data_IF_365819685531
#
_entry.id   IF_365819685531
#
_cell.length_a   1.000
_cell.length_b   1.000
_cell.length_c   1.000
_cell.angle_alpha   90.00
_cell.angle_beta   90.00
_cell.angle_gamma   90.00
#
_symmetry.space_group_name_H-M   'P 1'
#
loop_
_entity.id
_entity.type
_entity.pdbx_description
1 polymer ?
#
# COMPACT_ATOMS: atom_id res chain seq x y z
N UNK A 1 -9.38 -1.81 -5.64
CA UNK A 1 -8.92 -3.24 -5.49
C UNK A 1 -9.90 -3.82 -6.73
N UNK A 2 -10.76 -3.21 -7.09
CA UNK A 2 -11.89 -3.45 -8.21
C UNK A 2 -11.15 -4.13 -9.72
N UNK A 3 -10.19 -4.16 -9.96
CA UNK A 3 -9.45 -4.75 -11.19
C UNK A 3 -9.73 -5.83 -11.54
N UNK A 4 -8.56 -7.11 -10.00
CA UNK A 4 -9.09 -8.90 -10.18
C UNK A 4 -10.13 -8.95 -9.84
N UNK A 5 -11.73 -8.11 -9.77
CA UNK A 5 -13.03 -8.82 -9.24
C UNK A 5 -13.30 -8.43 -10.81
N UNK A 6 -12.98 -7.72 -11.81
CA UNK A 6 -13.46 -7.34 -13.27
C UNK A 6 -12.57 -8.27 -13.78
N UNK A 7 -11.63 -8.69 -13.67
CA UNK A 7 -10.44 -9.65 -14.50
C UNK A 7 -11.34 -11.37 -14.11
N UNK A 8 -11.95 -11.47 -13.16
CA UNK A 8 -12.30 -12.60 -12.91
C UNK A 8 -14.04 -12.74 -13.63
N UNK A 9 -14.83 -11.59 -13.17
CA UNK A 9 -16.14 -11.64 -14.29
C UNK A 9 -16.06 -11.52 -15.70
N UNK A 10 -14.99 -11.38 -16.18
CA UNK A 10 -14.56 -11.08 -17.85
C UNK A 10 -13.65 -12.57 -18.19
N UNK A 11 -13.32 -12.84 -17.33
CA UNK A 11 -12.91 -14.75 -17.66
C UNK A 11 -13.96 -15.31 -17.11
N UNK A 12 -15.03 -15.47 -16.55
CA UNK A 12 -16.25 -16.20 -16.69
C UNK A 12 -16.89 -15.58 -18.04
N UNK A 13 -17.32 -14.66 -18.21
CA UNK A 13 -18.00 -14.16 -19.34
C UNK A 13 -17.47 -14.79 -20.63
N UNK A 14 -16.00 -14.89 -20.81
CA UNK A 14 -15.41 -15.79 -21.19
C UNK A 14 -15.61 -16.74 -21.84
N UNK A 15 -15.87 -17.79 -20.63
CA UNK A 15 -16.14 -19.07 -20.43
C UNK A 15 -14.94 -19.60 -20.39
N UNK A 16 -13.77 -18.82 -19.89
CA UNK A 16 -12.24 -19.22 -19.43
C UNK A 16 -12.69 -20.60 -18.75
N UNK A 17 -11.52 -21.39 -18.42
CA UNK A 17 -11.37 -22.17 -17.57
C UNK A 17 -9.63 -22.67 -16.78
N UNK A 18 -8.97 -21.50 -16.83
CA UNK A 18 -7.97 -21.67 -16.33
C UNK A 18 -7.67 -21.31 -15.30
N UNK A 19 -6.81 -21.68 -14.34
CA UNK A 19 -6.97 -21.18 -13.22
C UNK A 19 -6.40 -19.24 -12.77
N UNK A 20 -7.16 -18.42 -12.27
CA UNK A 20 -6.67 -17.13 -11.91
C UNK A 20 -5.78 -17.05 -11.01
N UNK A 21 -4.91 -16.46 -10.82
CA UNK A 21 -3.73 -16.03 -9.63
C UNK A 21 -4.07 -14.89 -9.09
N UNK A 22 -3.80 -15.04 -7.89
CA UNK A 22 -4.44 -13.40 -6.87
C UNK A 22 -2.92 -13.27 -6.51
N UNK A 23 -2.34 -12.15 -6.23
CA UNK A 23 -0.96 -11.96 -5.69
C UNK A 23 -0.67 -10.12 -6.13
N UNK A 24 0.05 -9.78 -4.77
CA UNK A 24 0.39 -8.51 -4.68
C UNK A 24 0.19 -7.92 -3.23
N UNK A 25 0.69 -6.87 -3.71
CA UNK A 25 0.13 -5.95 -2.22
C UNK A 25 -0.67 -5.54 -1.46
N UNK A 26 -1.71 -5.20 -2.58
CA UNK A 26 -3.43 -4.80 -1.97
C UNK A 26 -4.11 -6.13 -2.23
N UNK A 27 -3.63 -7.61 -2.11
CA UNK A 27 -4.31 -8.82 -2.13
C UNK A 27 -4.29 -9.38 -1.18
N UNK A 28 -5.44 -10.03 -0.63
CA UNK A 28 -5.04 -10.52 0.60
C UNK A 28 -5.87 -11.83 0.30
N UNK A 29 -5.63 -12.89 1.18
CA UNK A 29 -6.59 -14.38 1.52
C UNK A 29 -8.06 -13.98 1.37
N UNK A 30 -8.56 -13.00 2.19
CA UNK A 30 -9.49 -12.53 2.94
C UNK A 30 -10.51 -11.63 1.66
N UNK A 31 -10.07 -10.84 1.00
CA UNK A 31 -10.20 -10.24 -0.04
C UNK A 31 -10.51 -11.32 -1.44
N UNK A 32 -9.72 -12.15 -1.59
CA UNK A 32 -9.75 -13.10 -2.96
C UNK A 32 -11.21 -13.78 -2.55
N UNK A 33 -10.94 -14.19 -1.60
CA UNK A 33 -12.13 -15.43 -0.55
C UNK A 33 -13.14 -14.60 -0.88
N UNK A 34 -13.87 -13.46 -0.34
CA UNK A 34 -14.87 -12.64 -0.58
C UNK A 34 -15.67 -11.77 -1.62
N UNK A 35 -14.57 -11.75 -2.44
CA UNK A 35 -14.72 -10.71 -3.56
C UNK A 35 -14.36 -11.01 -4.98
N UNK A 36 -13.11 -11.76 -5.01
CA UNK A 36 -13.03 -12.23 -6.58
C UNK A 36 -13.72 -14.33 -6.90
N UNK A 37 -13.66 -14.60 -5.77
CA UNK A 37 -13.29 -16.25 -5.99
C UNK A 37 -15.12 -16.86 -6.46
N UNK A 38 -15.61 -15.61 -6.09
CA UNK A 38 -17.00 -16.04 -5.76
C UNK A 38 -17.61 -15.40 -7.39
N UNK A 39 -16.87 -14.69 -7.94
CA UNK A 39 -17.47 -13.88 -9.63
C UNK A 39 -16.80 -15.27 -10.72
N UNK A 40 -15.85 -16.26 -10.31
CA UNK A 40 -15.09 -16.50 -11.53
C UNK A 40 -15.45 -18.33 -11.20
N UNK A 41 -16.13 -18.92 -11.78
CA UNK A 41 -16.23 -20.43 -11.51
C UNK A 41 -14.93 -21.43 -11.38
N UNK A 42 -14.25 -21.32 -12.24
CA UNK A 42 -12.43 -21.49 -12.71
C UNK A 42 -12.12 -21.77 -11.39
N UNK A 43 -11.13 -22.15 -10.78
CA UNK A 43 -9.96 -22.39 -9.78
C UNK A 43 -9.46 -20.91 -9.89
N UNK A 44 -9.53 -20.07 -8.88
CA UNK A 44 -9.08 -18.82 -7.74
C UNK A 44 -8.38 -19.13 -6.61
N UNK A 45 -6.61 -18.59 -6.95
CA UNK A 45 -6.34 -19.19 -5.92
C UNK A 45 -5.27 -17.89 -5.74
N UNK A 46 -5.19 -17.56 -4.24
CA UNK A 46 -4.46 -16.45 -3.52
C UNK A 46 -3.07 -17.21 -3.01
N UNK A 47 -2.21 -16.19 -3.92
CA UNK A 47 -0.49 -16.32 -3.64
C UNK A 47 0.08 -15.58 -2.78
N UNK A 48 0.53 -15.71 -1.31
CA UNK A 48 1.02 -14.81 -0.92
C UNK A 48 2.88 -14.12 -1.22
N UNK A 49 3.42 -15.07 -2.00
CA UNK A 49 4.49 -14.47 -2.35
C UNK A 49 5.20 -15.93 -3.55
N UNK A 50 6.00 -15.05 -4.11
CA UNK A 50 6.76 -15.62 -5.35
C UNK A 50 7.15 -17.12 -4.89
N UNK A 51 7.79 -17.30 -3.34
CA UNK A 51 8.48 -18.82 -3.30
C UNK A 51 7.30 -19.87 -3.29
N UNK A 52 5.95 -19.43 -3.18
CA UNK A 52 4.91 -20.48 -3.12
C UNK A 52 4.27 -20.79 -4.36
N UNK A 53 4.32 -19.54 -5.20
CA UNK A 53 3.71 -19.70 -7.00
C UNK A 53 4.10 -20.79 -7.63
N UNK A 54 5.18 -21.25 -7.09
CA UNK A 54 6.10 -22.62 -7.97
C UNK A 54 4.71 -23.63 -7.54
N UNK A 55 4.46 -24.12 -6.10
CA UNK A 55 4.02 -25.15 -5.86
C UNK A 55 2.68 -25.03 -5.95
N UNK A 56 1.66 -23.22 -6.25
CA UNK A 56 0.73 -24.02 -6.76
C UNK A 56 0.74 -24.16 -8.07
N UNK A 57 1.65 -24.16 -9.04
CA UNK A 57 1.45 -23.97 -9.94
C UNK A 57 1.52 -25.39 -10.39
N UNK A 58 2.72 -25.99 -9.75
CA UNK A 58 2.74 -27.41 -9.80
C UNK A 58 1.53 -28.79 -9.53
N UNK A 59 0.91 -28.04 -8.28
CA UNK A 59 -0.09 -28.78 -8.63
C UNK A 59 -1.70 -28.32 -8.92
N UNK A 60 -1.48 -27.42 -9.53
CA UNK A 60 -2.35 -26.57 -10.66
C UNK A 60 -2.40 -27.78 -12.29
N UNK A 61 -1.14 -27.84 -12.38
CA UNK A 61 -1.06 -28.57 -13.78
C UNK A 61 -0.73 -29.68 -13.59
N UNK A 62 -0.91 -30.59 -12.36
CA UNK A 62 -0.93 -31.87 -12.12
C UNK A 62 -2.43 -32.41 -12.24
N UNK A 63 -2.18 -34.13 -13.43
CA UNK A 63 -3.74 -34.18 -13.79
C UNK A 63 -4.19 -34.81 -11.98
N UNK A 64 -3.38 -35.82 -10.83
CA UNK A 64 -3.51 -36.09 -10.09
C UNK A 64 -3.81 -35.20 -8.49
N UNK A 65 -3.41 -34.01 -8.82
CA UNK A 65 -3.37 -33.40 -7.93
C UNK A 65 -4.29 -32.50 -7.84
N UNK A 66 -4.61 -31.73 -9.24
CA UNK A 66 -5.25 -30.75 -9.44
C UNK A 66 -6.86 -30.89 -8.55
N UNK A 67 -7.14 -31.37 -8.89
CA UNK A 67 -8.86 -31.24 -8.43
C UNK A 67 -9.19 -31.51 -7.16
N UNK A 68 -8.20 -32.39 -6.34
CA UNK A 68 -7.98 -32.55 -4.75
C UNK A 68 -7.66 -30.92 -4.56
N UNK A 69 -6.40 -29.96 -4.98
CA UNK A 69 -6.01 -29.07 -4.65
C UNK A 69 -7.18 -27.98 -4.80
N UNK A 70 -8.22 -28.28 -5.83
CA UNK A 70 -9.43 -26.58 -6.01
C UNK A 70 -9.98 -27.11 -4.82
N UNK A 71 -10.38 -28.25 -4.75
CA UNK A 71 -11.24 -28.79 -3.90
C UNK A 71 -11.45 -28.18 -2.50
N UNK A 72 -9.84 -28.56 -1.78
CA UNK A 72 -9.54 -28.00 -0.51
C UNK A 72 -9.16 -26.19 -1.07
N UNK A 73 -9.05 -25.61 -1.37
CA UNK A 73 -8.54 -24.19 -1.61
C UNK A 73 -10.39 -23.39 -1.74
N UNK A 74 -11.23 -23.66 -2.28
CA UNK A 74 -12.47 -23.62 -2.18
C UNK A 74 -13.41 -24.14 -0.66
N UNK A 75 -13.10 -24.91 0.11
CA UNK A 75 -13.22 -25.01 1.30
C UNK A 75 -12.31 -24.28 2.10
N UNK A 76 -11.29 -24.15 2.29
CA UNK A 76 -10.63 -23.13 2.72
C UNK A 76 -11.45 -21.76 2.30
N UNK A 77 -11.59 -21.05 1.15
CA UNK A 77 -12.27 -19.69 0.81
C UNK A 77 -13.64 -19.44 1.51
N UNK A 78 -14.39 -20.93 1.70
CA UNK A 78 -16.03 -20.69 2.27
C UNK A 78 -15.77 -20.65 3.75
N UNK A 79 -14.86 -21.33 4.29
CA UNK A 79 -14.87 -21.15 5.85
C UNK A 79 -13.97 -20.16 5.92
N UNK A 80 -13.01 -18.87 5.46
CA UNK A 80 -12.85 -17.84 5.24
C UNK A 80 -14.36 -16.65 5.28
N UNK A 81 -14.80 -17.05 4.32
CA UNK A 81 -16.33 -16.09 3.79
C UNK A 81 -16.95 -16.26 5.30
N UNK A 82 -17.23 -17.34 6.17
CA UNK A 82 -18.12 -17.72 7.02
C UNK A 82 -17.57 -16.61 8.55
N UNK A 83 -16.12 -17.23 8.50
CA UNK A 83 -15.86 -16.23 9.72
C UNK A 83 -15.34 -14.47 9.21
N UNK A 84 -15.36 -14.14 8.53
CA UNK A 84 -15.49 -12.96 7.62
C UNK A 84 -17.10 -12.43 8.25
N UNK A 85 -18.09 -13.38 7.71
CA UNK A 85 -19.17 -13.05 7.80
C UNK A 85 -19.69 -12.59 9.51
N UNK A 86 -19.21 -13.69 10.39
CA UNK A 86 -19.28 -13.75 11.69
C UNK A 86 -19.11 -12.41 12.29
N UNK A 87 -17.56 -11.92 12.08
CA UNK A 87 -16.76 -10.92 12.72
C UNK A 87 -17.50 -9.54 12.26
N UNK A 88 -18.71 -9.40 10.76
CA UNK A 88 -18.90 -8.12 10.50
C UNK A 88 -20.45 -7.69 11.37
N UNK A 89 -20.63 -8.37 12.01
CA UNK A 89 -21.43 -8.48 13.54
C UNK A 89 -21.21 -7.48 14.32
N UNK A 90 -19.85 -7.32 14.79
CA UNK A 90 -19.91 -6.88 15.99
C UNK A 90 -18.79 -4.85 16.12
N UNK A 91 -18.53 -4.45 14.69
CA UNK A 91 -18.36 -3.18 14.57
C UNK A 91 -19.51 -2.16 14.92
N UNK A 92 -19.52 -1.51 16.32
CA UNK A 92 -20.39 -0.38 16.40
C UNK A 92 -20.36 1.01 15.93
N UNK A 93 -20.83 0.61 14.53
CA UNK A 93 -21.26 2.06 13.74
C UNK A 93 -21.64 2.69 14.31
N UNK A 94 -21.38 4.06 14.29
CA UNK A 94 -22.18 5.27 14.55
C UNK A 94 -22.55 6.09 13.46
N UNK A 95 -23.91 6.64 13.03
CA UNK A 95 -24.41 7.41 12.16
C UNK A 95 -22.93 8.52 11.93
N UNK A 96 -23.44 8.96 11.01
CA UNK A 96 -22.09 9.99 10.65
C UNK A 96 -22.29 11.61 11.57
N UNK A 97 -23.70 11.55 11.38
CA UNK A 97 -23.99 12.67 12.54
C UNK A 97 -23.31 12.54 14.13
N UNK A 98 -23.22 11.58 14.61
CA UNK A 98 -22.94 10.90 15.48
C UNK A 98 -21.01 11.27 15.50
N UNK A 99 -20.45 10.63 14.82
CA UNK A 99 -19.13 10.58 14.69
C UNK A 99 -18.92 12.44 14.47
N UNK A 100 -19.15 13.40 13.60
CA UNK A 100 -19.17 14.64 13.69
C UNK A 100 -19.40 15.67 14.64
N UNK A 101 -20.21 14.84 15.29
CA UNK A 101 -20.60 15.96 16.98
C UNK A 101 -19.63 14.92 17.86
N UNK A 102 -18.59 14.21 17.58
CA UNK A 102 -17.36 13.70 18.64
C UNK A 102 -16.31 14.04 18.01
N UNK A 103 -16.26 14.79 17.14
CA UNK A 103 -15.04 15.31 16.74
C UNK A 103 -14.06 15.88 17.62
N UNK A 104 -12.88 15.82 17.01
CA UNK A 104 -11.55 16.61 18.13
C UNK A 104 -12.20 18.24 18.22
N UNK A 105 -12.07 18.55 19.62
CA UNK A 105 -12.62 19.88 19.04
C UNK A 105 -11.19 20.91 20.02
N UNK A 106 -10.54 21.03 19.39
CA UNK A 106 -9.26 22.25 19.08
C UNK A 106 -10.03 23.48 19.83
N UNK A 107 -9.29 23.85 21.06
CA UNK A 107 -9.43 25.50 21.80
C UNK A 107 -8.26 25.86 20.34
N UNK A 108 -8.88 26.68 19.63
CA UNK A 108 -8.51 27.39 18.42
C UNK A 108 -8.52 28.95 19.15
N UNK A 109 -9.13 29.55 19.89
CA UNK A 109 -8.97 30.71 21.12
C UNK A 109 -7.90 30.66 21.75
N UNK A 110 -6.86 29.22 22.27
CA UNK A 110 -6.16 29.58 22.84
C UNK A 110 -4.56 28.81 21.59
N UNK A 111 -5.03 28.63 20.71
CA UNK A 111 -3.92 28.01 19.58
C UNK A 111 -4.06 28.80 18.44
N UNK A 112 -2.69 29.04 18.51
CA UNK A 112 -2.56 30.23 16.82
C UNK A 112 -1.46 29.32 16.07
N UNK A 113 -2.18 28.41 15.18
CA UNK A 113 -0.75 27.14 14.23
C UNK A 113 -0.05 28.64 13.74
N UNK A 114 1.34 27.95 13.60
CA UNK A 114 2.37 28.43 13.34
C UNK A 114 2.28 28.70 11.64
N UNK A 115 2.81 30.09 11.41
CA UNK A 115 2.95 30.04 10.00
C UNK A 115 3.43 29.69 9.22
N UNK A 116 4.03 28.79 8.18
CA UNK A 116 4.85 28.09 7.14
C UNK A 116 6.01 29.34 6.85
N UNK A 117 7.65 28.70 7.45
CA UNK A 117 8.48 29.48 6.87
C UNK A 117 8.50 29.83 5.17
N UNK A 118 8.19 29.33 4.66
CA UNK A 118 7.98 29.03 2.86
C UNK A 118 6.95 28.63 2.43
N UNK A 119 5.36 29.51 2.40
CA UNK A 119 4.47 28.62 1.66
C UNK A 119 4.43 29.00 0.16
N UNK A 120 3.35 28.62 -0.29
CA UNK A 120 3.68 28.11 -1.45
C UNK A 120 4.28 26.80 -2.52
N UNK A 121 4.61 26.26 -3.23
CA UNK A 121 4.90 25.60 -4.31
C UNK A 121 6.47 25.54 -4.14
N UNK A 122 7.00 24.38 -4.27
CA UNK A 122 8.47 23.98 -4.18
C UNK A 122 8.69 22.74 -4.58
N UNK A 123 9.68 23.08 -5.50
CA UNK A 123 10.21 21.98 -6.99
C UNK A 123 11.49 21.91 -6.23
N UNK A 124 12.13 20.52 -6.11
CA UNK A 124 13.16 19.87 -5.99
C UNK A 124 13.00 19.13 -7.43
N UNK A 125 14.14 19.65 -8.49
CA UNK A 125 15.04 19.40 -9.32
C UNK A 125 16.40 18.81 -9.27
N UNK A 126 16.51 17.71 -9.91
CA UNK A 126 18.16 16.96 -9.55
C UNK A 126 18.76 16.91 -8.45
N UNK A 127 17.82 16.48 -6.91
CA UNK A 127 18.29 16.46 -6.04
C UNK A 127 18.69 15.38 -5.38
N UNK A 128 19.98 15.69 -4.53
CA UNK A 128 21.22 14.76 -4.56
C UNK A 128 20.84 13.57 -3.87
N UNK A 129 21.22 12.18 -4.74
CA UNK A 129 21.04 10.90 -4.37
C UNK A 129 21.74 10.84 -3.42
N UNK A 130 23.09 11.18 -2.93
CA UNK A 130 24.14 11.31 -2.39
C UNK A 130 23.09 11.17 -0.44
N UNK A 131 22.29 12.53 -0.60
CA UNK A 131 22.21 12.73 0.58
C UNK A 131 20.86 11.87 1.01
N UNK A 132 20.13 11.60 0.10
CA UNK A 132 18.65 10.85 0.18
C UNK A 132 19.47 9.59 0.68
N UNK A 133 20.18 8.74 -0.21
CA UNK A 133 21.29 7.50 0.64
C UNK A 133 20.69 7.29 1.79
N UNK A 134 21.69 8.48 2.89
CA UNK A 134 21.42 8.57 4.03
C UNK A 134 20.05 8.49 4.91
N UNK A 135 19.01 8.59 4.13
CA UNK A 135 17.56 8.36 4.45
C UNK A 135 17.12 7.30 4.17
N UNK A 136 17.28 6.17 3.65
CA UNK A 136 17.36 4.43 3.06
C UNK A 136 16.91 3.99 4.37
N UNK A 137 15.60 3.54 4.96
CA UNK A 137 15.16 2.62 5.59
C UNK A 137 15.51 1.22 4.71
N UNK A 138 16.71 0.19 5.13
CA UNK A 138 17.11 -1.15 4.61
C UNK A 138 16.34 -2.33 5.19
N UNK A 139 15.28 -1.74 5.98
CA UNK A 139 14.18 -2.88 6.52
C UNK A 139 13.50 -2.99 5.11
N UNK A 140 12.69 -2.49 4.99
CA UNK A 140 11.79 -2.76 3.17
C UNK A 140 12.87 -3.16 2.26
N UNK A 141 14.19 -2.69 2.39
CA UNK A 141 14.58 -3.43 1.31
C UNK A 141 15.17 -4.87 1.38
N UNK A 142 15.38 -5.85 2.87
CA UNK A 142 15.65 -6.99 3.10
C UNK A 142 14.19 -7.67 3.07
N UNK A 143 13.35 -7.09 3.47
CA UNK A 143 11.81 -7.94 2.76
C UNK A 143 11.48 -7.94 2.05
N UNK A 144 11.87 -7.11 1.00
CA UNK A 144 11.66 -7.22 -0.69
C UNK A 144 12.58 -8.65 -0.91
N UNK A 145 13.76 -8.64 -0.44
CA UNK A 145 14.38 -10.24 -0.87
C UNK A 145 13.71 -11.47 0.07
N UNK A 146 13.22 -11.34 0.52
CA UNK A 146 12.65 -12.28 2.00
C UNK A 146 13.14 -12.60 3.04
N UNK A 147 14.14 -11.57 2.78
CA UNK A 147 15.13 -11.65 4.56
C UNK A 147 14.05 -10.60 5.50
N UNK A 148 13.72 -11.62 5.97
CA UNK A 148 12.89 -11.61 7.73
C UNK A 148 13.99 -10.62 8.72
N UNK A 149 13.71 -9.73 9.03
CA UNK A 149 14.29 -9.01 10.23
C UNK A 149 14.01 -7.33 10.12
N UNK A 150 15.16 -6.70 11.28
CA UNK A 150 15.18 -5.23 11.08
C UNK A 150 16.54 -4.92 11.19
N UNK A 151 16.69 -3.96 10.23
CA UNK A 151 18.15 -3.22 9.90
C UNK A 151 18.69 -2.56 11.12
N UNK A 152 19.54 -2.31 11.31
CA UNK A 152 20.97 -3.10 11.24
C UNK A 152 20.62 -4.53 12.25
N UNK A 153 20.02 -4.76 12.95
CA UNK A 153 19.80 -6.25 13.86
C UNK A 153 19.86 -7.60 12.79
N UNK A 154 19.06 -7.30 11.41
CA UNK A 154 19.53 -8.36 10.84
C UNK A 154 20.91 -8.97 10.00
N UNK A 155 22.01 -7.88 10.04
CA UNK A 155 22.87 -8.45 9.77
C UNK A 155 24.00 -9.06 10.81
N UNK A 156 23.51 -8.80 12.00
CA UNK A 156 23.89 -10.27 12.83
C UNK A 156 22.93 -11.26 13.68
N UNK A 157 22.07 -11.78 12.73
CA UNK A 157 21.12 -12.80 12.61
C UNK A 157 22.25 -13.90 12.54
N UNK A 158 21.93 -14.87 13.03
CA UNK A 158 22.60 -16.22 13.37
C UNK A 158 22.33 -16.90 12.10
N UNK A 159 21.20 -17.06 11.93
CA UNK A 159 20.31 -18.01 10.24
C UNK A 159 20.78 -17.23 8.84
N UNK A 160 20.49 -15.96 9.04
CA UNK A 160 20.09 -14.86 8.01
C UNK A 160 21.07 -14.27 7.55
N UNK A 161 21.89 -13.45 8.62
CA UNK A 161 22.75 -12.76 8.70
C UNK A 161 24.24 -12.35 8.02
N UNK A 162 24.48 -14.13 7.26
CA UNK A 162 25.54 -13.91 6.52
C UNK A 162 25.01 -13.42 4.96
N UNK A 163 24.06 -13.83 4.82
CA UNK A 163 23.00 -14.09 3.27
C UNK A 163 22.38 -12.25 3.94
N UNK A 164 22.69 -11.68 4.56
CA UNK A 164 21.63 -10.42 4.94
C UNK A 164 23.22 -9.07 4.78
N UNK A 165 24.10 -9.72 4.99
CA UNK A 165 25.93 -9.44 5.25
C UNK A 165 25.88 -8.83 3.64
N UNK A 166 25.93 -9.61 3.02
CA UNK A 166 26.94 -10.08 1.73
C UNK A 166 25.31 -9.06 0.46
N UNK A 167 23.82 -9.21 0.39
CA UNK A 167 23.38 -8.79 -0.25
C UNK A 167 23.44 -7.54 -0.06
N UNK A 168 23.60 -6.76 1.23
CA UNK A 168 23.63 -4.94 1.80
C UNK A 168 24.76 -4.77 1.58
N UNK A 169 25.89 -5.50 1.12
CA UNK A 169 27.78 -4.98 0.78
C UNK A 169 27.22 -4.90 -1.07
N UNK A 170 26.37 -6.04 -1.50
CA UNK A 170 26.34 -5.92 -3.10
C UNK A 170 25.24 -4.93 -3.38
N UNK A 171 24.14 -4.29 -2.71
CA UNK A 171 23.64 -3.20 -2.64
C UNK A 171 24.27 -1.55 -2.48
N UNK A 172 24.93 -1.42 -1.35
CA UNK A 172 25.92 -0.47 -1.41
C UNK A 172 27.04 -0.50 -2.64
N UNK A 173 27.26 -1.29 -2.92
CA UNK A 173 28.37 -1.32 -4.13
C UNK A 173 27.44 -0.85 -5.32
N UNK A 174 26.34 -1.35 -5.40
CA UNK A 174 25.15 -0.75 -6.51
C UNK A 174 24.98 0.69 -6.48
N UNK A 175 25.02 1.14 -5.37
CA UNK A 175 24.30 2.32 -4.61
C UNK A 175 25.13 3.15 -5.05
N UNK A 176 26.69 3.11 -4.49
CA UNK A 176 27.90 3.82 -4.75
C UNK A 176 27.98 4.19 -6.43
N UNK A 177 28.14 3.08 -7.14
CA UNK A 177 27.60 2.99 -9.04
C UNK A 177 26.85 4.44 -9.05
N UNK A 178 25.74 4.35 -8.55
CA UNK A 178 24.57 5.25 -9.01
C UNK A 178 24.86 6.55 -8.52
N UNK A 179 25.48 6.83 -7.61
CA UNK A 179 26.06 7.72 -7.01
C UNK A 179 26.97 8.77 -7.95
N UNK A 180 28.71 8.11 -8.32
CA UNK A 180 29.20 8.02 -9.41
C UNK A 180 28.96 8.36 -10.46
N UNK A 181 28.32 7.35 -10.83
CA UNK A 181 27.83 7.29 -12.81
C UNK A 181 26.85 8.50 -12.52
N UNK A 182 26.40 9.06 -11.74
CA UNK A 182 25.02 10.07 -11.74
C UNK A 182 23.92 9.39 -12.37
N UNK A 183 23.13 8.35 -12.41
CA UNK A 183 22.30 7.56 -13.32
C UNK A 183 20.93 8.05 -12.95
N UNK A 184 21.11 9.39 -13.40
CA UNK A 184 19.30 10.19 -12.49
C UNK A 184 19.36 11.02 -11.67
N UNK A 185 18.60 11.47 -11.55
CA UNK A 185 18.22 12.73 -10.42
C UNK A 185 17.13 12.39 -9.68
N UNK A 186 17.01 13.07 -8.83
CA UNK A 186 15.73 12.88 -7.81
C UNK A 186 15.09 13.94 -8.02
N UNK A 187 13.70 13.93 -8.37
CA UNK A 187 12.59 15.07 -8.37
C UNK A 187 11.92 14.86 -7.37
N UNK A 188 11.22 16.09 -6.46
CA UNK A 188 10.36 16.57 -6.22
C UNK A 188 9.30 17.73 -5.94
N UNK A 189 8.24 17.36 -6.01
CA UNK A 189 7.06 18.81 -5.93
C UNK A 189 6.66 18.84 -5.16
N UNK A 190 6.60 19.64 -3.45
CA UNK A 190 5.72 19.24 -2.50
C UNK A 190 4.96 21.21 -2.18
N UNK A 191 4.29 21.21 -1.55
CA UNK A 191 3.59 22.68 -1.31
C UNK A 191 2.81 22.94 0.00
N UNK A 192 2.84 23.90 0.63
CA UNK A 192 2.36 24.54 1.81
C UNK A 192 1.57 26.20 1.82
N UNK A 193 -0.19 25.81 2.14
CA UNK A 193 -0.92 26.45 1.15
C UNK A 193 -1.99 26.88 2.71
N UNK A 194 -2.46 28.28 2.77
CA UNK A 194 -3.28 28.80 3.50
C UNK A 194 -4.48 27.13 3.41
N UNK A 195 -5.02 26.71 4.74
CA UNK A 195 -6.31 25.23 4.87
C UNK A 195 -6.83 26.27 5.75
N UNK A 196 -7.90 25.43 6.36
CA UNK A 196 -9.11 25.47 6.95
C UNK A 196 -9.93 23.87 6.70
N UNK A 197 -10.17 23.47 7.79
CA UNK A 197 -11.02 22.47 8.10
C UNK A 197 -12.79 23.04 7.82
N UNK A 198 -13.43 22.54 7.26
CA UNK A 198 -15.15 22.90 6.43
C UNK A 198 -15.23 22.16 6.61
N UNK A 199 -17.26 22.25 6.52
CA UNK A 199 -18.01 20.53 6.42
C UNK A 199 -17.78 19.83 7.45
N UNK A 200 -17.35 20.19 9.05
CA UNK A 200 -16.94 18.47 9.11
C UNK A 200 -16.08 18.01 8.56
N UNK A 201 -15.52 17.48 7.90
CA UNK A 201 -15.03 16.48 7.58
C UNK A 201 -14.04 17.36 6.15
N UNK A 202 -13.98 18.03 5.55
CA UNK A 202 -13.77 18.80 4.09
C UNK A 202 -12.35 19.66 4.80
N UNK A 203 -11.09 19.77 3.96
CA UNK A 203 -10.11 20.97 4.26
C UNK A 203 -10.29 21.55 3.14
N UNK A 204 -10.77 22.97 3.12
CA UNK A 204 -10.36 24.02 1.93
C UNK A 204 -9.20 24.59 1.54
N UNK A 205 -8.64 24.40 0.78
CA UNK A 205 -7.40 24.52 0.52
C UNK A 205 -7.51 26.41 -0.68
N UNK A 206 -6.49 27.87 0.11
CA UNK A 206 -6.70 28.42 -0.29
C UNK A 206 -5.87 29.33 -1.43
N UNK A 207 -5.64 30.09 -2.24
CA UNK A 207 -4.55 30.98 -2.88
C UNK A 207 -4.06 31.53 -2.21
N UNK A 208 -2.24 31.62 -2.47
CA UNK A 208 -1.83 32.58 -1.48
C UNK A 208 -1.95 34.17 -1.33
N UNK A 209 -2.39 34.66 -0.74
CA UNK A 209 -2.63 36.11 -0.65
C UNK A 209 -1.18 36.59 -0.96
N UNK A 210 -1.17 38.20 -2.02
CA UNK A 210 -0.13 38.54 -2.53
C UNK A 210 0.62 39.36 -1.51
N UNK A 211 -0.61 40.06 -0.35
CA UNK A 211 0.00 41.35 0.52
C UNK A 211 -0.97 41.43 1.91
N UNK A 212 -1.53 40.37 2.41
CA UNK A 212 -2.23 39.95 3.66
C UNK A 212 -3.73 40.71 3.71
N UNK A 213 -4.30 41.52 2.75
CA UNK A 213 -5.49 42.31 2.72
C UNK A 213 -5.98 42.26 0.81
N UNK A 214 -8.07 40.94 1.42
CA UNK A 214 -8.06 40.47 0.30
C UNK A 214 -8.79 38.99 0.88
N UNK A 215 -10.08 38.95 0.50
CA UNK A 215 -10.93 37.84 0.94
C UNK A 215 -10.53 36.15 0.45
N UNK A 216 -10.14 35.21 0.98
CA UNK A 216 -9.22 34.46 0.45
C UNK A 216 -10.06 33.47 -0.34
N UNK A 217 -10.49 33.19 -1.39
CA UNK A 217 -10.77 32.77 -2.16
C UNK A 217 -10.74 30.83 -2.34
N UNK A 218 -10.96 29.54 -1.97
CA UNK A 218 -10.65 28.68 -2.14
C UNK A 218 -10.43 28.32 -3.77
N UNK A 219 -9.64 27.24 -4.01
CA UNK A 219 -8.66 27.44 -4.73
C UNK A 219 -8.88 25.24 -5.36
N UNK A 220 -9.26 25.07 -3.73
CA UNK A 220 -9.65 23.79 -3.98
C UNK A 220 -10.64 23.09 -2.97
N UNK A 221 -11.40 22.15 -2.69
CA UNK A 221 -11.64 21.72 -1.37
C UNK A 221 -11.11 20.27 -1.08
N UNK A 222 -10.26 19.92 -0.69
CA UNK A 222 -10.22 18.00 -0.01
C UNK A 222 -11.14 17.21 0.62
N UNK A 223 -11.56 16.26 0.16
CA UNK A 223 -12.35 15.18 0.60
C UNK A 223 -11.66 14.42 1.33
#
# INVERSE_FOLDING_TARGET
CALPIYIAEEMQRRGMTQPLLIGGATTSLAHTAVKIDTNYQGPVVYVKDASRAVGVCTNLLSPDLRDAFIAQTKADYAGVRERHAAQQGESQRIPLAAARANKFKADWSSYTPPPPRQPGVHVLKNYDLAELAEYIDWTPFFQAWELHGRYPKILEDAVVGEEARQLFADARAMLEKILTGKWGGARAVFGLFPANAVHDDDIEIYAPLPTGEGERKPIMTWH
#
